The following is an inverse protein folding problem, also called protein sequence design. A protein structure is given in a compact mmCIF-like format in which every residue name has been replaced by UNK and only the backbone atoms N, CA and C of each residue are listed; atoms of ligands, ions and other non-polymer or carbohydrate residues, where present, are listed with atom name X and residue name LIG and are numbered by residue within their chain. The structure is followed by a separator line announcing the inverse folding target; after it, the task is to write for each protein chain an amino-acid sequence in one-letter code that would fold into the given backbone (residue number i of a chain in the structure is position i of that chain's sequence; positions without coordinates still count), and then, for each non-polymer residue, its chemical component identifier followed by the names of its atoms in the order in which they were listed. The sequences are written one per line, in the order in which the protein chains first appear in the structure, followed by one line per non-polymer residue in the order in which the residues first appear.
data_IF_721185326260
#
_entry.id   IF_721185326260
#
_cell.length_a   1.000
_cell.length_b   1.000
_cell.length_c   1.000
_cell.angle_alpha   90.00
_cell.angle_beta   90.00
_cell.angle_gamma   90.00
#
_symmetry.space_group_name_H-M   'P 1'
#
loop_
_entity.id
_entity.type
_entity.pdbx_description
1 polymer ?
#
# COMPACT_ATOMS: atom_id res chain seq x y z
N UNK A 1 -24.00 18.89 5.34
CA UNK A 1 -22.53 18.96 4.51
C UNK A 1 -23.78 19.14 3.04
N UNK A 2 -22.52 20.24 2.62
CA UNK A 2 -22.75 20.56 1.41
C UNK A 2 -22.53 19.67 0.18
N UNK A 3 -23.21 19.42 -1.13
CA UNK A 3 -22.96 18.64 -2.28
C UNK A 3 -21.57 18.50 -2.42
N UNK A 4 -20.78 19.75 -2.39
CA UNK A 4 -19.16 19.18 -2.40
C UNK A 4 -18.28 18.16 -1.61
N UNK A 5 -19.51 18.64 -0.09
CA UNK A 5 -18.63 17.68 0.82
C UNK A 5 -18.90 16.49 0.79
N UNK A 6 -20.46 16.26 0.24
CA UNK A 6 -20.73 14.98 0.09
C UNK A 6 -20.00 14.04 -0.72
N UNK A 7 -19.81 15.07 -2.24
CA UNK A 7 -19.04 14.30 -3.22
C UNK A 7 -17.74 13.54 -3.03
N UNK A 8 -16.90 14.57 -2.03
CA UNK A 8 -15.62 14.58 -1.60
C UNK A 8 -16.04 13.42 -0.42
N UNK A 9 -16.47 13.07 0.36
CA UNK A 9 -16.98 12.10 1.07
C UNK A 9 -17.17 10.27 0.01
N UNK A 10 -18.14 10.62 -0.53
CA UNK A 10 -18.32 9.13 -1.45
C UNK A 10 -16.82 9.38 -2.41
N UNK A 11 -16.01 9.96 -2.87
CA UNK A 11 -15.06 9.55 -3.79
C UNK A 11 -13.83 8.99 -2.37
N UNK A 12 -13.61 9.08 -1.14
CA UNK A 12 -12.80 8.63 -0.46
C UNK A 12 -13.29 7.24 0.24
N UNK A 13 -15.01 7.51 0.23
CA UNK A 13 -15.18 5.76 0.75
C UNK A 13 -15.16 4.85 -0.59
N UNK A 14 -15.31 5.17 -1.42
CA UNK A 14 -15.91 4.46 -3.22
C UNK A 14 -14.37 3.14 -2.84
N UNK A 15 -13.66 4.12 -2.77
CA UNK A 15 -11.82 3.35 -2.76
C UNK A 15 -11.69 2.41 -1.76
N UNK A 16 -12.35 2.43 -0.49
CA UNK A 16 -12.63 1.74 0.78
C UNK A 16 -13.83 0.45 0.53
N UNK A 17 -14.67 0.57 -0.43
CA UNK A 17 -15.35 -0.35 -0.87
C UNK A 17 -15.00 -1.91 -0.78
N UNK A 18 -15.61 -2.97 -0.34
CA UNK A 18 -15.24 -3.84 -0.39
C UNK A 18 -16.81 -4.93 -1.50
N UNK A 19 -16.62 -5.15 -2.77
CA UNK A 19 -17.85 -5.61 -3.49
C UNK A 19 -17.88 -7.00 -3.03
N UNK A 20 -19.49 -7.30 -3.29
CA UNK A 20 -19.90 -8.65 -2.87
C UNK A 20 -20.21 -9.19 -4.20
N UNK A 21 -20.39 -10.62 -3.76
CA UNK A 21 -20.90 -12.11 -4.72
C UNK A 21 -21.82 -12.38 -5.02
N UNK A 22 -22.19 -13.07 -6.08
CA UNK A 22 -23.78 -13.93 -5.91
C UNK A 22 -24.34 -13.84 -4.89
N UNK A 23 -23.89 -14.23 -3.76
CA UNK A 23 -24.11 -14.80 -2.77
C UNK A 23 -24.55 -13.86 -1.27
N UNK A 24 -24.11 -12.93 -1.73
CA UNK A 24 -24.15 -11.48 -0.85
C UNK A 24 -22.63 -11.38 -0.16
N UNK A 25 -21.50 -12.13 -0.16
CA UNK A 25 -20.80 -12.23 0.52
C UNK A 25 -19.76 -11.17 0.01
N UNK A 26 -18.16 -11.11 0.59
CA UNK A 26 -17.37 -10.81 -0.01
C UNK A 26 -16.73 -11.22 -0.73
N UNK A 27 -16.77 -10.38 -2.09
CA UNK A 27 -15.81 -11.06 -3.58
C UNK A 27 -14.31 -11.48 -2.82
N UNK A 28 -13.84 -11.99 -3.75
CA UNK A 28 -12.17 -11.86 -3.36
C UNK A 28 -11.68 -11.96 -4.65
N UNK A 29 -12.21 -11.62 -5.40
CA UNK A 29 -11.59 -11.31 -6.81
C UNK A 29 -12.43 -10.08 -7.24
N UNK A 30 -12.06 -9.32 -8.72
CA UNK A 30 -13.12 -9.00 -9.76
C UNK A 30 -13.78 -9.40 -10.26
N UNK A 31 -13.52 -10.94 -10.71
CA UNK A 31 -14.43 -11.82 -11.47
C UNK A 31 -15.27 -12.61 -10.65
N UNK A 32 -15.36 -12.61 -9.37
CA UNK A 32 -16.48 -12.58 -8.50
C UNK A 32 -17.76 -11.70 -7.86
N UNK A 33 -17.25 -10.44 -8.44
CA UNK A 33 -18.09 -9.26 -8.17
C UNK A 33 -19.32 -9.40 -8.79
N UNK A 34 -20.46 -9.48 -8.31
CA UNK A 34 -22.41 -9.27 -8.53
C UNK A 34 -22.44 -8.18 -9.43
N UNK A 35 -22.50 -8.31 -10.66
CA UNK A 35 -22.87 -7.57 -11.51
C UNK A 35 -24.61 -7.30 -11.68
N UNK A 36 -25.04 -6.35 -11.58
CA UNK A 36 -26.58 -6.30 -11.61
C UNK A 36 -27.00 -5.47 -13.14
N UNK A 37 -27.83 -5.91 -14.08
CA UNK A 37 -28.10 -5.10 -15.23
C UNK A 37 -29.01 -4.22 -14.51
N UNK A 38 -29.59 -2.66 -14.65
CA UNK A 38 -30.49 -1.98 -14.73
C UNK A 38 -30.81 -1.09 -16.19
N UNK A 39 -30.08 -1.64 -17.13
CA UNK A 39 -30.29 -0.49 -18.05
C UNK A 39 -29.64 1.28 -17.98
N UNK A 40 -29.88 1.44 -19.24
CA UNK A 40 -30.38 3.09 -19.15
C UNK A 40 -31.39 3.80 -20.22
N UNK A 41 -31.89 5.09 -19.94
CA UNK A 41 -32.86 5.74 -20.72
C UNK A 41 -34.34 5.17 -21.01
N UNK A 42 -34.60 4.97 -21.87
CA UNK A 42 -35.73 4.07 -22.13
C UNK A 42 -35.59 1.85 -21.62
N UNK A 43 -34.68 1.96 -21.53
CA UNK A 43 -34.31 0.27 -21.25
C UNK A 43 -33.95 0.49 -19.31
N UNK A 44 -34.11 1.56 -18.68
CA UNK A 44 -34.20 1.47 -17.24
C UNK A 44 -34.75 0.87 -16.33
N UNK A 45 -34.70 0.10 -16.07
CA UNK A 45 -35.62 -1.15 -14.68
C UNK A 45 -35.35 -0.38 -13.83
N UNK A 46 -36.74 0.66 -12.86
CA UNK A 46 -36.24 0.82 -11.45
C UNK A 46 -37.02 -0.06 -10.40
N UNK A 47 -37.42 -0.88 -11.35
CA UNK A 47 -37.90 -2.13 -10.23
C UNK A 47 -36.56 -2.93 -9.55
N UNK A 48 -35.95 -3.28 -10.35
CA UNK A 48 -34.41 -3.83 -9.83
C UNK A 48 -33.31 -2.78 -9.07
N UNK A 49 -33.50 -1.65 -9.78
CA UNK A 49 -33.20 -0.60 -8.76
C UNK A 49 -33.54 -0.12 -7.28
N UNK A 50 -35.03 -0.32 -6.86
CA UNK A 50 -35.59 -0.18 -5.88
C UNK A 50 -35.54 -1.73 -4.62
N UNK A 51 -35.67 -2.82 -5.35
CA UNK A 51 -35.39 -3.79 -4.65
C UNK A 51 -33.91 -3.68 -4.46
N UNK A 52 -32.93 -3.65 -4.77
CA UNK A 52 -31.49 -3.17 -4.35
C UNK A 52 -31.09 -2.77 -3.49
N UNK A 53 -31.45 -1.30 -3.71
CA UNK A 53 -31.86 -0.17 -3.05
C UNK A 53 -32.28 -0.37 -1.29
N UNK A 54 -33.83 -0.88 -1.39
CA UNK A 54 -34.27 -1.72 -0.17
C UNK A 54 -34.04 -2.90 0.41
N UNK A 55 -33.13 -3.42 -0.20
CA UNK A 55 -32.55 -4.99 0.04
C UNK A 55 -31.00 -4.21 1.18
N UNK A 56 -30.44 -3.58 0.14
CA UNK A 56 -28.44 -3.20 1.23
C UNK A 56 -28.76 -2.00 1.77
N UNK A 57 -29.99 -1.10 1.97
CA UNK A 57 -30.18 0.01 2.95
C UNK A 57 -31.11 -0.45 3.97
N UNK A 58 -31.22 -0.68 5.06
CA UNK A 58 -32.30 -0.35 6.35
C UNK A 58 -33.00 0.83 6.04
N UNK A 59 -32.12 1.99 6.53
CA UNK A 59 -32.88 3.49 6.82
C UNK A 59 -33.54 3.83 5.31
N UNK A 60 -34.72 4.75 5.76
CA UNK A 60 -35.56 5.38 4.83
C UNK A 60 -34.71 6.38 4.39
N UNK A 61 -33.51 6.93 4.03
CA UNK A 61 -32.79 8.09 3.92
C UNK A 61 -31.53 7.45 3.39
N UNK A 62 -31.20 7.46 2.53
CA UNK A 62 -29.27 7.50 1.74
C UNK A 62 -29.48 8.93 1.16
N UNK A 63 -27.75 8.87 1.32
CA UNK A 63 -26.98 9.79 0.24
C UNK A 63 -27.04 9.15 -0.75
N UNK A 64 -27.31 10.40 -1.99
CA UNK A 64 -27.20 10.30 -3.23
C UNK A 64 -26.01 11.25 -3.91
N UNK A 65 -25.27 10.29 -4.95
CA UNK A 65 -24.30 10.98 -4.70
C UNK A 65 -24.23 11.08 -6.56
N UNK A 66 -24.08 12.20 -7.11
CA UNK A 66 -24.66 12.29 -8.93
C UNK A 66 -23.04 12.95 -9.21
N UNK A 67 -22.74 14.01 -8.50
CA UNK A 67 -21.65 15.01 -8.80
C UNK A 67 -21.12 16.30 -7.79
N UNK A 68 -20.42 16.88 -7.71
CA UNK A 68 -20.09 17.67 -6.25
C UNK A 68 -20.87 18.86 -6.30
N UNK A 69 -21.92 18.95 -7.19
CA UNK A 69 -22.80 20.17 -7.53
C UNK A 69 -24.67 19.45 -7.00
N UNK A 70 -24.70 18.20 -7.57
CA UNK A 70 -25.59 17.05 -7.05
C UNK A 70 -25.75 16.18 -6.21
N UNK A 71 -25.41 15.79 -5.08
CA UNK A 71 -25.20 15.02 -3.96
C UNK A 71 -26.21 15.78 -2.75
N UNK A 72 -26.75 14.75 -2.29
CA UNK A 72 -28.16 14.97 -1.06
C UNK A 72 -27.69 13.82 -0.44
N UNK A 73 -28.27 14.66 0.48
CA UNK A 73 -29.43 13.20 1.86
C UNK A 73 -30.76 12.90 1.13
N UNK A 74 -31.47 11.76 0.77
CA UNK A 74 -32.90 11.64 0.14
C UNK A 74 -33.65 10.98 0.34
N UNK A 75 -34.59 10.25 0.57
CA UNK A 75 -35.71 9.56 0.57
C UNK A 75 -35.19 8.43 -0.39
N UNK A 76 -35.66 7.03 0.17
CA UNK A 76 -35.07 5.56 -0.65
C UNK A 76 -36.25 5.65 -1.88
N UNK A 77 -37.42 6.01 -1.43
CA UNK A 77 -38.33 6.48 -2.95
C UNK A 77 -38.34 7.22 -3.48
N UNK A 78 -37.34 8.29 -3.79
CA UNK A 78 -36.65 8.78 -5.36
C UNK A 78 -35.44 8.14 -5.79
N UNK A 79 -34.93 7.42 -5.40
CA UNK A 79 -33.50 7.39 -5.66
C UNK A 79 -33.49 6.56 -6.94
N UNK A 80 -34.16 5.68 -7.39
CA UNK A 80 -34.56 5.30 -8.20
C UNK A 80 -34.63 5.49 -9.58
N UNK A 81 -35.36 6.58 -9.37
CA UNK A 81 -36.48 7.82 -10.49
C UNK A 81 -35.10 9.20 -10.34
N UNK A 82 -34.18 9.17 -9.69
CA UNK A 82 -33.11 10.51 -10.06
C UNK A 82 -31.79 9.84 -10.52
N UNK A 83 -31.76 8.30 -10.11
CA UNK A 83 -30.81 7.74 -11.22
C UNK A 83 -31.03 7.27 -12.45
N UNK A 84 -32.14 6.80 -12.57
CA UNK A 84 -32.88 6.79 -13.88
C UNK A 84 -32.60 8.08 -15.07
N UNK A 85 -32.62 9.58 -14.47
CA UNK A 85 -32.33 10.77 -15.10
C UNK A 85 -31.13 11.19 -15.72
N UNK A 86 -29.73 10.24 -14.82
CA UNK A 86 -28.52 10.54 -14.65
C UNK A 86 -27.32 9.77 -15.36
N UNK A 87 -28.17 8.35 -15.11
CA UNK A 87 -26.79 7.47 -15.44
C UNK A 87 -26.54 7.32 -16.84
N UNK A 88 -27.44 7.33 -18.08
CA UNK A 88 -27.14 7.81 -19.32
C UNK A 88 -25.15 8.70 -19.44
N UNK A 89 -25.01 9.45 -18.40
CA UNK A 89 -24.22 10.78 -17.93
C UNK A 89 -23.24 11.24 -17.40
N UNK A 90 -23.23 9.74 -16.16
CA UNK A 90 -22.76 10.15 -14.86
C UNK A 90 -22.62 8.92 -14.22
N UNK A 91 -21.83 8.32 -13.64
CA UNK A 91 -22.06 7.73 -12.68
C UNK A 91 -22.53 8.00 -11.74
N UNK A 92 -23.26 7.03 -10.55
CA UNK A 92 -24.09 7.48 -9.29
C UNK A 92 -23.56 6.26 -8.59
N UNK A 93 -23.23 7.11 -7.12
CA UNK A 93 -23.05 6.42 -5.70
C UNK A 93 -23.95 6.79 -5.46
N UNK A 94 -24.63 5.36 -4.06
CA UNK A 94 -25.42 5.37 -3.03
C UNK A 94 -25.17 4.84 -2.23
N UNK A 95 -24.97 5.46 -0.56
CA UNK A 95 -24.65 4.91 0.32
C UNK A 95 -25.72 4.88 1.59
N UNK A 96 -25.71 4.40 2.39
CA UNK A 96 -26.45 4.48 3.56
C UNK A 96 -25.79 5.75 4.46
N UNK A 97 -26.68 6.29 5.84
CA UNK A 97 -26.26 7.10 6.72
C UNK A 97 -25.32 7.21 7.36
N UNK A 98 -24.65 5.99 7.73
CA UNK A 98 -23.51 5.56 8.54
C UNK A 98 -22.01 5.57 7.25
N UNK A 99 -22.54 5.29 6.04
CA UNK A 99 -21.15 5.48 5.05
C UNK A 99 -20.47 3.73 5.23
N UNK A 100 -21.60 2.99 5.63
CA UNK A 100 -20.75 1.18 5.69
C UNK A 100 -21.15 0.19 4.49
N UNK A 101 -22.01 1.00 3.72
CA UNK A 101 -22.82 0.07 2.70
C UNK A 101 -22.55 1.04 1.47
N UNK A 102 -22.66 0.87 0.30
CA UNK A 102 -22.54 1.31 -0.67
C UNK A 102 -23.13 0.41 -2.29
N UNK A 103 -23.94 1.56 -3.08
CA UNK A 103 -23.61 0.60 -4.51
C UNK A 103 -23.88 1.68 -5.42
N UNK A 104 -23.05 1.02 -6.37
CA UNK A 104 -21.73 2.00 -7.18
C UNK A 104 -23.03 1.36 -8.91
N UNK A 105 -23.44 2.49 -9.70
CA UNK A 105 -24.29 2.72 -11.04
C UNK A 105 -23.00 2.90 -12.36
N UNK A 106 -22.57 2.20 -13.02
CA UNK A 106 -21.77 2.80 -13.95
C UNK A 106 -22.63 3.72 -15.03
N UNK A 107 -21.81 4.68 -16.03
CA UNK A 107 -22.91 4.84 -17.32
C UNK A 107 -23.35 3.94 -18.10
N UNK A 108 -23.67 2.51 -17.82
CA UNK A 108 -23.76 1.75 -18.92
C UNK A 108 -24.79 0.48 -18.60
N UNK A 109 -25.04 0.83 -17.37
CA UNK A 109 -26.36 0.72 -16.70
C UNK A 109 -26.35 -0.75 -16.03
N UNK A 110 -25.16 -0.82 -15.55
CA UNK A 110 -25.12 -1.76 -14.51
C UNK A 110 -24.61 -1.28 -13.05
N UNK A 111 -25.00 -1.96 -12.03
CA UNK A 111 -24.45 -1.92 -10.88
C UNK A 111 -23.89 -2.60 -9.68
N UNK A 112 -23.29 -2.65 -8.71
CA UNK A 112 -22.45 -3.46 -7.68
C UNK A 112 -22.62 -2.96 -6.37
N UNK A 113 -22.90 -3.93 -5.06
CA UNK A 113 -23.50 -3.53 -3.99
C UNK A 113 -22.05 -4.03 -3.34
N UNK A 114 -21.85 -3.11 -2.07
CA UNK A 114 -20.46 -3.28 -1.42
C UNK A 114 -20.57 -2.74 -0.28
N UNK A 115 -19.61 -2.94 1.05
CA UNK A 115 -19.59 -2.80 2.26
C UNK A 115 -18.48 -1.34 2.65
N UNK A 116 -18.48 -1.02 3.30
CA UNK A 116 -17.42 -0.01 3.16
C UNK A 116 -16.66 -0.11 4.44
N UNK A 117 -15.39 -0.72 4.61
CA UNK A 117 -14.93 -0.84 5.78
C UNK A 117 -13.10 -0.24 5.82
N UNK A 118 -13.02 0.89 7.11
CA UNK A 118 -11.96 1.33 7.32
C UNK A 118 -11.34 0.56 8.11
N UNK A 119 -9.84 0.72 7.45
CA UNK A 119 -9.03 -0.61 7.92
C UNK A 119 -7.93 -0.09 8.49
N UNK A 120 -7.35 0.46 9.89
CA UNK A 120 -6.55 1.16 10.50
C UNK A 120 -5.49 1.18 9.60
N UNK A 121 -4.63 2.86 9.88
CA UNK A 121 -3.50 3.29 9.31
C UNK A 121 -2.31 2.35 9.31
N UNK A 122 -2.20 1.77 9.88
CA UNK A 122 -1.17 0.27 9.90
C UNK A 122 -1.81 -0.41 10.06
N UNK A 123 -1.06 -1.78 9.87
CA UNK A 123 -1.31 -3.45 10.66
C UNK A 123 -0.74 -3.07 11.99
N UNK A 124 -1.26 -4.18 12.88
CA UNK A 124 -0.64 -4.18 13.98
C UNK A 124 0.15 -5.18 14.19
N UNK A 125 1.60 -5.06 14.47
CA UNK A 125 2.40 -6.18 14.41
C UNK A 125 2.13 -6.84 16.07
N UNK A 126 2.31 -8.19 16.00
CA UNK A 126 2.37 -9.09 16.66
C UNK A 126 3.28 -9.09 17.81
N UNK A 127 3.54 -8.63 18.83
CA UNK A 127 4.35 -8.55 19.89
C UNK A 127 5.25 -9.60 19.90
N UNK A 128 6.80 -9.42 19.97
CA UNK A 128 8.09 -10.59 19.68
C UNK A 128 8.30 -10.59 18.40
N UNK A 129 7.71 -10.04 17.47
CA UNK A 129 7.90 -10.86 15.65
C UNK A 129 8.97 -10.19 15.52
N UNK A 130 10.04 -10.69 14.83
CA UNK A 130 11.33 -10.16 14.81
C UNK A 130 10.84 -9.69 13.54
N UNK A 131 11.75 -8.15 13.04
CA UNK A 131 11.71 -7.58 11.91
C UNK A 131 12.68 -8.48 10.45
N UNK A 132 11.61 -8.64 9.76
CA UNK A 132 12.64 -8.88 8.50
C UNK A 132 13.42 -7.70 7.57
N UNK A 133 14.76 -7.91 8.06
CA UNK A 133 15.44 -7.47 6.72
C UNK A 133 15.76 -8.16 5.38
N UNK A 134 15.83 -7.24 4.13
CA UNK A 134 16.37 -7.74 3.08
C UNK A 134 17.14 -6.62 2.36
N UNK A 135 18.40 -7.04 1.50
CA UNK A 135 19.14 -6.78 1.08
C UNK A 135 19.45 -6.63 0.27
N UNK A 136 19.61 -6.19 -1.44
CA UNK A 136 19.71 -5.83 -2.46
C UNK A 136 20.71 -5.25 -3.59
N UNK A 137 20.92 -6.06 -4.01
CA UNK A 137 22.27 -5.47 -4.83
C UNK A 137 21.91 -5.93 -6.34
N UNK A 138 20.51 -5.57 -6.72
CA UNK A 138 20.05 -6.47 -7.89
C UNK A 138 19.51 -5.33 -9.02
N UNK A 139 19.92 -3.95 -9.09
CA UNK A 139 19.71 -2.49 -9.56
C UNK A 139 21.26 -2.54 -9.76
N UNK A 140 22.03 -3.29 -11.27
CA UNK A 140 22.89 -2.85 -11.83
C UNK A 140 23.32 -2.88 -12.50
N UNK A 141 24.88 -2.46 -13.33
CA UNK A 141 25.04 -2.33 -14.94
C UNK A 141 26.55 -3.42 -14.56
N UNK A 142 26.75 -3.45 -16.08
CA UNK A 142 27.62 -4.33 -16.76
C UNK A 142 29.26 -3.93 -15.71
N UNK A 143 29.08 -2.66 -15.41
CA UNK A 143 30.64 -1.83 -14.78
C UNK A 143 30.78 -2.42 -13.42
N UNK A 144 29.06 -2.70 -12.64
CA UNK A 144 28.99 -3.21 -11.26
C UNK A 144 28.57 -4.24 -10.79
N UNK A 145 28.70 -5.28 -11.92
CA UNK A 145 28.15 -6.92 -11.46
C UNK A 145 29.79 -7.24 -10.63
N UNK A 146 30.59 -7.18 -10.71
CA UNK A 146 31.78 -7.41 -9.54
C UNK A 146 31.45 -7.11 -8.35
N UNK A 147 30.97 -6.00 -7.89
CA UNK A 147 30.24 -5.67 -6.72
C UNK A 147 29.25 -6.61 -6.05
N UNK A 148 28.22 -7.17 -7.06
CA UNK A 148 26.77 -7.54 -6.85
C UNK A 148 27.52 -8.80 -6.35
N UNK A 149 28.23 -9.35 -7.10
CA UNK A 149 28.91 -10.50 -6.75
C UNK A 149 29.61 -11.11 -5.17
N UNK A 150 30.20 -9.89 -5.20
CA UNK A 150 31.07 -9.66 -3.98
C UNK A 150 30.47 -9.71 -2.78
N UNK A 151 29.30 -9.41 -2.60
CA UNK A 151 28.16 -9.13 -1.97
C UNK A 151 27.31 -9.88 -1.51
N UNK A 152 26.57 -10.31 -2.49
CA UNK A 152 25.33 -10.99 -2.38
C UNK A 152 25.69 -12.65 -1.13
N UNK A 153 25.97 -13.00 -1.53
CA UNK A 153 26.66 -14.52 -0.92
C UNK A 153 26.44 -13.94 1.14
N UNK A 154 27.01 -12.53 1.45
CA UNK A 154 26.84 -12.25 2.60
C UNK A 154 25.86 -11.64 3.01
N UNK A 155 24.71 -11.03 2.16
CA UNK A 155 23.65 -10.62 3.04
C UNK A 155 22.80 -11.42 3.92
N UNK A 156 22.34 -12.83 3.23
CA UNK A 156 21.83 -13.46 4.21
C UNK A 156 21.93 -13.75 5.91
N UNK A 157 23.90 -13.73 6.27
CA UNK A 157 23.94 -13.67 7.22
C UNK A 157 24.02 -12.83 7.98
N UNK A 158 24.06 -11.60 7.29
CA UNK A 158 23.59 -10.42 8.09
C UNK A 158 22.09 -10.23 8.31
N UNK A 159 21.42 -10.77 7.49
CA UNK A 159 19.78 -10.66 7.77
C UNK A 159 19.90 -11.10 9.03
N UNK A 160 19.83 -12.46 9.26
CA UNK A 160 20.02 -13.68 10.14
C UNK A 160 19.97 -12.89 11.71
N UNK A 161 21.75 -12.46 11.64
CA UNK A 161 21.93 -11.57 12.68
C UNK A 161 21.13 -10.37 12.90
N UNK A 162 20.32 -9.52 12.34
CA UNK A 162 19.69 -8.43 12.63
C UNK A 162 17.90 -9.21 12.38
N UNK A 163 17.55 -10.41 12.50
CA UNK A 163 16.20 -11.31 12.95
C UNK A 163 16.02 -10.85 14.19
N UNK A 164 15.67 -9.56 14.55
CA UNK A 164 15.27 -9.65 16.14
C UNK A 164 14.00 -8.69 16.27
N UNK A 165 13.01 -8.52 17.66
CA UNK A 165 13.02 -7.78 17.66
C UNK A 165 13.65 -6.53 18.73
N UNK A 166 13.19 -5.55 17.13
CA UNK A 166 13.08 -4.07 17.74
C UNK A 166 11.65 -2.67 17.82
N UNK A 167 10.87 -3.20 18.33
CA UNK A 167 9.76 -2.96 18.76
C UNK A 167 9.03 -2.14 17.57
N UNK A 168 8.11 -1.56 17.65
CA UNK A 168 7.41 -0.65 16.70
C UNK A 168 6.35 -1.20 15.71
N UNK A 169 5.87 -0.64 14.53
CA UNK A 169 4.60 -1.75 13.57
C UNK A 169 5.68 -2.22 12.27
N UNK A 170 7.00 -1.73 11.94
CA UNK A 170 7.44 -2.12 11.33
C UNK A 170 7.97 -3.86 11.26
N UNK A 171 7.71 -4.31 10.04
CA UNK A 171 7.80 -6.13 9.54
C UNK A 171 8.34 -6.17 8.84
N UNK A 172 9.17 -5.49 8.23
CA UNK A 172 9.69 -5.80 7.33
C UNK A 172 10.65 -4.25 6.66
N UNK A 173 12.04 -4.31 6.62
CA UNK A 173 12.65 -3.58 5.62
C UNK A 173 13.76 -4.25 4.77
N UNK A 174 13.63 -3.60 3.40
CA UNK A 174 14.70 -3.70 2.38
C UNK A 174 15.24 -2.24 1.87
N UNK A 175 16.39 -2.54 2.03
CA UNK A 175 17.98 -1.93 1.97
C UNK A 175 18.23 -2.33 -0.18
N UNK A 176 17.72 -1.43 -0.67
CA UNK A 176 18.35 -1.46 -1.96
C UNK A 176 19.60 -0.89 -2.34
N UNK A 177 20.90 -1.17 -2.31
CA UNK A 177 22.27 -0.75 -2.88
C UNK A 177 22.15 -0.03 -5.14
N UNK A 178 22.12 0.82 -4.99
CA UNK A 178 22.09 1.34 -6.49
C UNK A 178 23.34 0.92 -7.25
N UNK A 179 23.53 -0.28 -7.88
CA UNK A 179 24.65 0.04 -8.61
C UNK A 179 24.93 0.34 -10.04
N UNK A 180 23.80 1.09 -10.39
CA UNK A 180 23.87 1.29 -11.73
C UNK A 180 24.43 3.12 -11.72
N UNK A 181 25.44 3.53 -12.40
CA UNK A 181 26.38 4.62 -12.52
C UNK A 181 25.78 5.78 -12.97
N UNK A 182 25.25 5.43 -13.87
CA UNK A 182 24.24 6.91 -14.90
C UNK A 182 23.09 7.41 -14.09
N UNK A 183 22.58 5.92 -13.34
CA UNK A 183 20.99 6.75 -12.43
C UNK A 183 21.81 7.94 -11.26
N UNK A 184 23.11 7.79 -11.13
CA UNK A 184 24.09 8.49 -9.97
C UNK A 184 23.67 9.88 -10.49
N UNK A 185 23.54 10.19 -11.90
CA UNK A 185 23.84 11.39 -12.61
C UNK A 185 22.50 11.80 -12.59
N UNK A 186 21.55 11.38 -12.67
CA UNK A 186 19.92 11.43 -13.43
C UNK A 186 18.97 11.75 -11.82
N UNK A 187 19.88 11.29 -10.89
CA UNK A 187 18.82 11.26 -9.65
C UNK A 187 19.79 10.96 -8.71
N UNK A 188 18.81 11.68 -7.35
CA UNK A 188 19.36 10.86 -5.95
C UNK A 188 18.97 9.65 -5.65
N UNK A 189 19.56 8.76 -4.77
CA UNK A 189 18.70 7.46 -4.21
C UNK A 189 17.43 7.66 -3.72
N UNK A 190 16.29 6.64 -3.95
CA UNK A 190 15.40 7.08 -3.21
C UNK A 190 15.61 6.99 -1.99
N UNK A 191 14.81 7.79 -1.54
CA UNK A 191 14.29 8.85 0.00
C UNK A 191 13.92 7.60 0.97
N UNK A 192 13.92 7.31 1.96
CA UNK A 192 13.22 6.20 2.56
C UNK A 192 11.51 6.66 2.56
N UNK A 193 10.84 5.45 2.65
CA UNK A 193 9.10 5.55 2.80
C UNK A 193 9.28 4.52 3.64
N UNK A 194 8.31 4.95 4.33
CA UNK A 194 7.27 4.12 5.41
C UNK A 194 5.93 3.33 4.40
N UNK A 195 5.90 2.65 3.88
CA UNK A 195 4.55 2.29 3.52
C UNK A 195 3.82 0.80 4.22
N UNK A 196 2.51 1.62 5.11
CA UNK A 196 1.93 0.63 6.46
C UNK A 196 1.11 -0.14 6.18
N UNK A 197 0.95 -1.04 4.52
CA UNK A 197 -0.03 -1.73 3.94
C UNK A 197 0.37 -2.10 2.75
N UNK A 198 1.50 -3.29 2.60
CA UNK A 198 1.51 -3.59 1.21
C UNK A 198 0.39 -4.43 1.02
N UNK A 199 -0.28 -3.84 -0.47
CA UNK A 199 -1.32 -4.31 -0.91
C UNK A 199 -1.13 -6.11 -1.35
N UNK A 200 -2.32 -7.06 -1.16
CA UNK A 200 -2.30 -8.66 -1.40
C UNK A 200 -3.11 -7.99 -2.73
N UNK A 201 -2.17 -8.02 -4.20
CA UNK A 201 -3.14 -7.86 -5.35
C UNK A 201 -4.23 -9.02 -5.64
N UNK A 202 -3.96 -10.12 -4.87
CA UNK A 202 -5.07 -11.41 -5.01
C UNK A 202 -6.05 -11.62 -3.90
N UNK A 203 -5.69 -10.20 -3.26
CA UNK A 203 -6.92 -10.28 -2.16
C UNK A 203 -8.40 -9.55 -1.93
N UNK A 204 -9.31 -9.50 -2.34
CA UNK A 204 -10.22 -8.28 -2.09
C UNK A 204 -10.91 -8.32 -0.53
N UNK A 205 -10.62 -9.43 0.26
CA UNK A 205 -11.30 -9.21 1.87
C UNK A 205 -9.38 -9.04 2.70
N UNK A 206 -8.49 -9.54 2.09
CA UNK A 206 -7.22 -9.22 2.94
C UNK A 206 -6.61 -8.34 2.44
N UNK A 207 -6.67 -6.70 2.55
CA UNK A 207 -6.02 -6.53 1.64
C UNK A 207 -4.56 -5.51 1.91
N UNK A 208 -3.83 -5.93 2.95
CA UNK A 208 -2.40 -5.18 3.33
C UNK A 208 -1.75 -6.79 3.94
N UNK A 209 -0.39 -7.80 3.71
CA UNK A 209 0.43 -8.53 3.78
C UNK A 209 0.93 -7.63 5.36
N UNK A 210 1.83 -6.67 5.22
CA UNK A 210 2.85 -6.07 6.24
C UNK A 210 3.13 -4.64 6.37
N UNK A 211 3.66 -3.92 7.29
CA UNK A 211 4.47 -2.84 7.10
C UNK A 211 5.66 -2.90 6.64
N UNK A 212 6.35 -1.82 5.84
CA UNK A 212 7.19 -2.18 5.03
C UNK A 212 8.27 -1.11 4.81
N UNK A 213 9.60 -0.31 5.43
CA UNK A 213 10.10 0.44 5.25
C UNK A 213 11.03 0.03 4.32
N UNK A 214 11.37 0.69 3.46
CA UNK A 214 12.30 0.81 1.98
C UNK A 214 13.14 2.13 1.93
N UNK A 215 14.53 2.07 1.41
CA UNK A 215 14.97 3.07 0.82
C UNK A 215 16.08 2.38 -0.16
N UNK A 216 17.02 3.18 -0.79
CA UNK A 216 18.15 2.49 -1.22
C UNK A 216 19.23 3.78 -0.96
N UNK A 217 20.39 2.71 -1.35
CA UNK A 217 21.60 2.87 -1.06
C UNK A 217 22.76 3.63 -2.46
N UNK A 218 23.21 4.84 -2.57
CA UNK A 218 24.04 5.24 -3.65
C UNK A 218 25.68 4.96 -3.17
N UNK A 219 26.25 4.23 -4.11
CA UNK A 219 27.55 4.18 -3.45
C UNK A 219 28.46 5.11 -4.45
N UNK A 220 29.49 5.73 -3.82
CA UNK A 220 30.85 5.99 -4.58
C UNK A 220 31.42 5.58 -5.39
N UNK A 221 30.53 5.54 -6.69
CA UNK A 221 31.15 4.70 -8.08
C UNK A 221 32.75 4.50 -8.27
N UNK A 222 33.50 6.14 -7.89
CA UNK A 222 34.66 6.09 -8.13
C UNK A 222 35.82 5.44 -7.16
N UNK A 223 35.50 5.74 -5.56
CA UNK A 223 35.92 4.42 -4.85
C UNK A 223 35.60 3.18 -5.12
N UNK A 224 34.30 2.54 -5.66
CA UNK A 224 33.93 1.28 -5.94
C UNK A 224 35.43 0.97 -7.08
N UNK A 225 35.54 2.09 -7.92
CA UNK A 225 36.27 1.37 -9.20
C UNK A 225 37.97 1.17 -8.56
N UNK A 226 38.17 2.02 -7.66
CA UNK A 226 39.71 1.68 -6.63
C UNK A 226 39.76 0.95 -6.25
N UNK A 227 39.02 0.11 -5.65
CA UNK A 227 38.36 -1.38 -4.72
C UNK A 227 38.87 -2.70 -5.98
N UNK A 228 40.27 -3.92 -5.50
CA UNK A 228 40.20 -4.39 -6.05
C UNK A 228 40.23 -6.15 -5.45
N UNK A 229 40.19 -5.92 -4.47
CA UNK A 229 39.77 -7.33 -3.77
C UNK A 229 38.77 -7.04 -3.09
N UNK A 230 37.83 -8.43 -2.97
CA UNK A 230 36.13 -9.02 -2.45
C UNK A 230 36.03 -7.91 -0.94
N UNK A 231 37.24 -8.88 -0.05
CA UNK A 231 36.92 -8.26 1.26
C UNK A 231 36.62 -6.51 1.13
N UNK A 232 37.84 -5.97 0.10
CA UNK A 232 37.72 -4.54 0.16
C UNK A 232 36.32 -3.59 -0.23
N UNK A 233 36.10 -4.23 -1.44
CA UNK A 233 34.46 -3.98 -1.79
C UNK A 233 33.67 -3.99 -0.64
N UNK A 234 33.55 -5.66 0.32
CA UNK A 234 32.23 -6.01 1.40
C UNK A 234 32.64 -5.18 1.68
N UNK A 235 33.84 -4.67 2.37
CA UNK A 235 34.03 -3.82 3.57
C UNK A 235 33.62 -2.66 3.58
N UNK A 236 34.00 -2.27 2.34
CA UNK A 236 33.36 -0.45 1.87
C UNK A 236 31.91 -0.81 1.90
N UNK A 237 31.22 -1.69 1.41
CA UNK A 237 30.04 -1.71 0.86
C UNK A 237 28.69 -2.18 2.22
N UNK A 238 29.59 -3.02 3.47
CA UNK A 238 28.65 -2.66 4.44
C UNK A 238 28.75 -1.46 5.42
N UNK A 239 30.03 -1.16 5.27
CA UNK A 239 29.93 0.33 5.96
C UNK A 239 29.35 1.17 5.65
N UNK A 240 29.09 1.54 4.24
CA UNK A 240 28.19 2.44 3.49
C UNK A 240 26.88 1.50 4.31
N UNK A 241 26.37 0.71 4.18
CA UNK A 241 24.66 0.58 4.59
C UNK A 241 24.59 0.55 5.86
N UNK A 242 25.53 0.40 6.77
CA UNK A 242 25.28 0.74 8.43
C UNK A 242 25.23 2.23 7.97
N UNK A 243 25.91 3.21 7.89
CA UNK A 243 26.13 4.60 7.59
C UNK A 243 24.43 4.58 7.28
N UNK A 244 24.01 4.24 6.23
CA UNK A 244 22.58 4.75 5.50
C UNK A 244 21.32 4.25 6.61
N UNK A 245 21.48 3.62 7.86
CA UNK A 245 20.69 3.30 8.41
C UNK A 245 20.30 4.58 9.48
N UNK A 246 21.63 5.42 9.36
CA UNK A 246 21.05 6.85 10.30
C UNK A 246 19.50 7.24 9.89
N UNK A 247 19.33 7.39 8.65
CA UNK A 247 17.74 7.63 8.38
C UNK A 247 16.53 7.33 8.99
N UNK A 248 17.01 5.68 9.86
CA UNK A 248 15.83 5.04 10.64
C UNK A 248 15.96 6.34 11.88
N UNK A 249 16.85 6.36 12.50
CA UNK A 249 16.97 7.32 13.68
C UNK A 249 16.70 8.48 13.19
N UNK A 250 16.72 9.09 12.39
CA UNK A 250 16.24 10.63 11.94
C UNK A 250 14.92 10.54 11.88
N UNK A 251 14.10 8.80 11.75
CA UNK A 251 13.13 9.24 11.05
C UNK A 251 11.76 8.15 12.29
N UNK A 252 12.99 8.06 13.20
CA UNK A 252 12.04 7.23 14.49
C UNK A 252 11.04 7.86 14.90
N UNK A 253 10.56 8.88 14.73
CA UNK A 253 9.26 9.54 15.49
C UNK A 253 7.80 8.74 14.44
N UNK A 254 8.28 8.51 13.44
CA UNK A 254 7.43 8.06 12.29
C UNK A 254 7.37 6.72 12.44
N UNK A 255 8.08 6.00 13.04
CA UNK A 255 8.05 3.98 12.86
C UNK A 255 7.63 3.68 14.48
N UNK A 256 6.76 4.64 14.83
CA UNK A 256 6.07 3.99 15.74
C UNK A 256 6.48 3.08 17.34
N UNK A 257 7.34 3.55 17.56
CA UNK A 257 7.99 2.83 18.24
C UNK A 257 9.35 2.13 18.19
N UNK A 258 9.60 1.87 17.06
CA UNK A 258 10.87 1.00 16.67
C UNK A 258 12.21 1.44 17.07
N UNK A 259 12.88 0.84 17.93
CA UNK A 259 14.08 1.47 18.40
C UNK A 259 14.76 1.53 16.99
N UNK A 260 15.39 2.15 16.68
CA UNK A 260 16.64 2.65 15.44
C UNK A 260 18.11 2.33 16.17
N UNK A 261 18.22 2.69 17.40
CA UNK A 261 19.49 2.97 18.13
C UNK A 261 20.07 1.25 18.35
N UNK A 262 18.67 0.49 18.85
CA UNK A 262 19.16 -1.02 19.02
C UNK A 262 19.69 -1.81 17.83
N UNK A 263 19.12 -1.21 16.96
CA UNK A 263 19.00 -2.06 15.24
C UNK A 263 20.25 -1.40 14.86
N UNK A 264 20.94 -0.35 14.90
CA UNK A 264 22.14 0.24 14.48
C UNK A 264 23.57 -0.85 15.44
N UNK A 265 23.16 -0.60 16.63
CA UNK A 265 23.81 -1.07 17.15
C UNK A 265 24.44 -2.64 17.08
N UNK A 266 23.09 -3.46 16.69
CA UNK A 266 23.12 -4.50 16.25
C UNK A 266 23.56 -4.71 14.63
N UNK A 267 23.57 -4.28 14.05
CA UNK A 267 24.07 -3.75 13.04
C UNK A 267 25.63 -4.07 12.79
N UNK A 268 25.65 -2.87 13.82
CA UNK A 268 27.50 -2.86 13.43
C UNK A 268 28.30 -3.98 13.90
N UNK A 269 27.85 -4.43 15.33
CA UNK A 269 27.83 -5.67 15.76
C UNK A 269 27.90 -6.72 14.91
N UNK A 270 26.84 -7.14 14.25
CA UNK A 270 27.05 -8.25 13.20
C UNK A 270 27.80 -8.28 11.96
N UNK A 271 28.23 -6.91 11.83
CA UNK A 271 29.09 -6.31 10.08
C UNK A 271 30.65 -7.05 10.83
N UNK A 272 30.75 -6.50 12.32
CA UNK A 272 32.23 -7.05 13.23
C UNK A 272 32.31 -8.26 13.49
N UNK A 273 31.19 -8.91 13.89
CA UNK A 273 31.21 -10.70 14.04
C UNK A 273 31.50 -11.25 12.96
N UNK A 274 31.03 -11.11 11.76
CA UNK A 274 30.70 -11.41 10.51
C UNK A 274 32.53 -11.52 9.92
N UNK A 275 33.06 -10.12 10.27
CA UNK A 275 34.33 -9.94 9.83
C UNK A 275 34.38 -8.87 8.24
N UNK A 276 32.93 -8.14 8.36
CA UNK A 276 33.01 -7.19 7.12
C UNK A 276 32.95 -5.63 7.57
N UNK A 277 33.23 -5.47 8.80
CA UNK A 277 33.94 -4.30 9.18
C UNK A 277 34.84 -3.90 10.07
N UNK A 278 36.18 -3.85 9.93
CA UNK A 278 37.16 -3.81 11.13
C UNK A 278 36.72 -2.64 12.12
N UNK A 279 37.19 -2.83 13.27
CA UNK A 279 36.90 -1.79 14.18
C UNK A 279 38.62 -1.29 14.90
#
# INVERSE_FOLDING_TARGET
MDSKQLFRLYNSKFFKANWLNENGELAQNDGEVKWLYCGINQDFDSEIVNEAINTTFEEDEVYLFISSNKSSLVSKSIVAEEIGKMLHKKEIGVMNISCTKIIHFTTYGVFESGIIRELPKSRLRTIGTPLKIAFHANILDSSTEKVADAIEDYFPNLEKELYKDYGGVMEHLWIDLELVERYSKDRDSWSFRFQKRVDIRASHTELYTYNVGHYSVKPDFEKLRSLSSKESICSYVFELLYESTQILVDKEKKLNGFNAKAFREDFLSACVKLGYIDC
#
